data_IF_347149256077
#
_entry.id   IF_347149256077
#
_cell.length_a   1.000
_cell.length_b   1.000
_cell.length_c   1.000
_cell.angle_alpha   90.00
_cell.angle_beta   90.00
_cell.angle_gamma   90.00
#
_symmetry.space_group_name_H-M   'P 1'
#
loop_
_entity.id
_entity.type
_entity.pdbx_description
1 polymer ?
#
# COMPACT_ATOMS: atom_id res chain seq x y z
N UNK A 1 15.60 -31.05 -18.57
CA UNK A 1 13.95 -30.08 -17.96
C UNK A 1 14.75 -28.94 -17.26
N UNK A 2 14.39 -27.54 -17.14
CA UNK A 2 14.74 -26.92 -15.75
C UNK A 2 13.32 -27.03 -14.62
N UNK A 3 13.69 -27.16 -13.96
CA UNK A 3 12.31 -26.81 -12.69
C UNK A 3 11.47 -25.75 -12.98
N UNK A 4 10.20 -25.26 -13.24
CA UNK A 4 9.61 -24.02 -13.13
C UNK A 4 10.62 -23.68 -12.19
N UNK A 5 11.27 -22.36 -12.71
CA UNK A 5 12.04 -21.10 -11.27
C UNK A 5 10.53 -20.68 -10.51
N UNK A 6 10.48 -20.87 -9.10
CA UNK A 6 9.58 -20.19 -8.93
C UNK A 6 10.05 -18.83 -8.51
N UNK A 7 8.76 -18.48 -9.08
CA UNK A 7 8.72 -16.62 -9.66
C UNK A 7 8.18 -16.82 -8.46
N UNK A 8 9.06 -16.09 -7.25
CA UNK A 8 8.66 -15.69 -6.15
C UNK A 8 8.28 -14.17 -6.23
N UNK A 9 6.78 -14.40 -6.06
CA UNK A 9 6.44 -13.05 -6.42
C UNK A 9 6.36 -12.41 -5.45
N UNK A 10 6.97 -10.94 -5.53
CA UNK A 10 6.62 -9.97 -4.46
C UNK A 10 5.14 -9.60 -4.62
N UNK A 11 5.09 -9.29 -2.97
CA UNK A 11 3.80 -8.99 -2.21
C UNK A 11 3.95 -8.13 -1.15
N UNK A 12 2.57 -7.17 -1.02
CA UNK A 12 2.84 -6.43 -0.02
C UNK A 12 1.35 -6.70 0.48
N UNK A 13 0.95 -6.19 1.95
CA UNK A 13 -0.43 -6.55 2.55
C UNK A 13 -0.89 -4.89 3.27
N UNK A 14 -2.25 -5.38 2.45
CA UNK A 14 -3.18 -4.13 2.23
C UNK A 14 -3.94 -4.47 3.79
N UNK A 15 -3.69 -3.77 4.72
CA UNK A 15 -4.89 -4.09 6.44
C UNK A 15 -5.63 -3.10 6.43
N UNK A 16 -6.84 -3.01 7.09
CA UNK A 16 -7.61 -2.12 7.96
C UNK A 16 -9.02 -1.47 6.97
N UNK A 17 -9.18 -0.33 6.33
CA UNK A 17 -10.57 -0.16 5.69
C UNK A 17 -9.92 -0.03 4.10
N UNK A 18 -9.98 -0.98 3.71
CA UNK A 18 -10.13 -1.55 2.22
C UNK A 18 -10.91 -2.07 1.36
N UNK A 19 -11.33 -1.70 0.58
CA UNK A 19 -12.56 -2.76 -0.32
C UNK A 19 -12.09 -4.94 -0.34
N UNK A 20 -10.55 -4.67 -0.21
CA UNK A 20 -10.01 -6.16 -0.40
C UNK A 20 -9.05 -6.08 0.21
N UNK A 21 -8.99 -6.37 1.58
CA UNK A 21 -7.76 -6.42 2.67
C UNK A 21 -6.84 -7.57 2.19
N UNK A 22 -5.55 -7.71 2.13
CA UNK A 22 -4.91 -9.28 2.53
C UNK A 22 -3.93 -8.93 1.17
N UNK A 23 -2.73 -9.98 1.20
CA UNK A 23 -1.57 -10.28 0.72
C UNK A 23 -1.70 -10.15 -1.26
N UNK A 24 -1.26 -8.91 -1.38
CA UNK A 24 -1.54 -8.62 -3.11
C UNK A 24 0.16 -8.87 -3.71
N UNK A 25 -0.29 -9.38 -4.76
CA UNK A 25 0.93 -9.91 -5.63
C UNK A 25 1.66 -8.33 -6.62
N UNK A 26 3.00 -7.57 -6.44
CA UNK A 26 2.95 -6.80 -6.79
C UNK A 26 4.25 -6.95 -7.94
N UNK A 27 4.28 -6.01 -9.06
CA UNK A 27 5.52 -6.00 -9.84
C UNK A 27 6.06 -4.96 -9.71
N UNK A 28 7.34 -5.26 -8.65
CA UNK A 28 8.46 -4.00 -8.77
C UNK A 28 8.27 -3.22 -9.70
N UNK A 29 8.71 -1.32 -9.73
CA UNK A 29 8.89 -0.63 -10.60
C UNK A 29 8.31 0.38 -9.99
N UNK A 30 8.03 1.48 -11.11
CA UNK A 30 7.78 2.96 -10.83
C UNK A 30 6.84 3.14 -11.06
N UNK A 31 5.75 2.03 -11.22
CA UNK A 31 4.12 1.78 -10.92
C UNK A 31 3.38 0.98 -9.66
N UNK A 32 4.42 0.28 -8.97
CA UNK A 32 3.78 -0.45 -7.56
C UNK A 32 3.81 0.86 -6.91
N UNK A 33 2.92 1.42 -6.94
CA UNK A 33 2.60 2.55 -5.31
C UNK A 33 1.67 1.77 -5.19
N UNK A 34 1.44 2.54 -3.88
CA UNK A 34 0.56 2.71 -2.66
C UNK A 34 -1.01 3.13 -3.09
N UNK A 35 -0.99 4.06 -3.79
CA UNK A 35 -2.31 4.68 -4.22
C UNK A 35 -2.90 3.43 -5.77
N UNK A 36 -2.15 3.66 -6.33
CA UNK A 36 -2.49 2.23 -7.58
C UNK A 36 -2.57 0.85 -7.20
N UNK A 37 -2.23 0.20 -5.95
CA UNK A 37 -2.24 -0.95 -5.17
C UNK A 37 -3.56 -0.90 -4.52
N UNK A 38 -3.91 0.38 -3.69
CA UNK A 38 -5.13 0.71 -3.11
C UNK A 38 -6.22 0.94 -4.26
N UNK A 39 -6.24 1.23 -5.19
CA UNK A 39 -7.17 1.20 -6.50
C UNK A 39 -7.57 0.27 -7.03
N UNK A 40 -6.33 -0.57 -7.41
CA UNK A 40 -6.39 -2.01 -7.69
C UNK A 40 -6.96 -3.26 -6.87
N UNK A 41 -7.19 -2.74 -5.78
CA UNK A 41 -7.75 -3.54 -4.91
C UNK A 41 -9.29 -3.09 -4.37
N UNK A 42 -10.24 -2.16 -5.62
CA UNK A 42 -11.40 -1.59 -5.49
C UNK A 42 -11.68 -0.41 -4.21
N UNK A 43 -10.08 0.22 -4.11
CA UNK A 43 -10.39 1.14 -3.16
C UNK A 43 -10.24 0.86 -1.86
N UNK A 44 -10.48 2.40 -0.87
CA UNK A 44 -10.97 2.43 0.32
C UNK A 44 -12.18 2.13 0.70
N UNK A 45 -12.47 1.79 1.55
CA UNK A 45 -14.06 1.91 2.17
C UNK A 45 -14.20 3.00 2.36
N UNK A 46 -15.83 3.27 2.73
CA UNK A 46 -16.43 4.66 3.08
C UNK A 46 -15.94 4.98 4.56
N UNK A 47 -15.57 4.02 5.49
CA UNK A 47 -15.30 4.50 6.65
C UNK A 47 -13.93 4.74 6.80
N UNK A 48 -12.97 4.61 5.86
CA UNK A 48 -11.23 5.02 5.73
C UNK A 48 -10.79 5.91 5.93
N UNK A 49 -9.51 6.65 6.63
CA UNK A 49 -9.34 7.93 6.89
C UNK A 49 -8.11 7.87 5.89
N UNK A 50 -8.21 7.72 4.43
CA UNK A 50 -7.11 7.87 3.05
C UNK A 50 -5.78 8.93 3.23
N UNK A 51 -6.33 10.01 3.95
CA UNK A 51 -5.35 11.65 4.03
C UNK A 51 -3.99 10.58 5.19
N UNK A 52 -4.23 9.34 5.31
CA UNK A 52 -3.21 8.75 6.75
C UNK A 52 -2.50 7.54 6.85
N UNK A 53 -3.09 6.89 5.41
CA UNK A 53 -2.13 5.42 4.78
C UNK A 53 -0.97 5.63 5.64
N UNK A 54 -0.72 4.55 6.24
CA UNK A 54 0.30 4.11 6.83
C UNK A 54 1.04 2.76 6.27
N UNK A 55 2.78 3.22 5.59
CA UNK A 55 3.24 2.15 5.13
C UNK A 55 4.48 1.58 5.80
N UNK A 56 4.68 0.62 6.42
CA UNK A 56 5.41 -0.31 7.64
C UNK A 56 6.47 -1.09 6.61
N UNK A 57 7.52 -0.88 6.50
CA UNK A 57 8.79 -1.29 5.63
C UNK A 57 9.58 -1.89 6.67
N UNK A 58 10.35 -3.04 6.11
CA UNK A 58 11.43 -3.69 7.12
C UNK A 58 12.75 -3.55 6.15
N UNK A 59 13.84 -2.54 6.45
CA UNK A 59 14.81 -2.73 5.24
C UNK A 59 15.45 -4.20 6.08
N UNK A 60 16.46 -4.81 5.02
CA UNK A 60 17.80 -5.89 4.91
C UNK A 60 17.91 -5.87 6.05
N UNK A 61 18.64 -4.95 6.65
CA UNK A 61 18.88 -5.04 8.10
C UNK A 61 18.07 -4.91 9.25
N UNK A 62 16.79 -5.24 8.71
CA UNK A 62 15.93 -5.65 10.06
C UNK A 62 15.09 -4.14 10.57
N UNK A 63 15.67 -2.84 10.51
CA UNK A 63 15.72 -2.26 10.73
C UNK A 63 13.78 -1.63 10.29
N UNK A 64 12.98 -1.21 11.06
CA UNK A 64 11.49 -1.39 10.61
C UNK A 64 11.51 0.66 10.71
N UNK A 65 11.29 1.13 9.49
CA UNK A 65 10.75 2.53 8.77
C UNK A 65 8.93 2.42 8.49
N UNK A 66 8.39 3.46 9.25
CA UNK A 66 6.82 3.71 9.09
C UNK A 66 7.14 5.04 7.90
N UNK A 67 6.40 5.05 7.00
CA UNK A 67 6.15 6.64 6.48
C UNK A 67 4.15 7.06 6.41
N UNK A 68 3.46 7.76 6.49
CA UNK A 68 2.25 8.21 6.23
C UNK A 68 2.34 9.28 5.24
N UNK A 69 1.23 8.42 4.19
CA UNK A 69 1.17 8.97 2.83
C UNK A 69 -0.59 9.81 2.60
N UNK A 70 -0.72 10.45 1.80
CA UNK A 70 -2.12 11.52 1.68
C UNK A 70 -2.13 10.88 0.57
N UNK A 71 -2.93 9.32 0.46
CA UNK A 71 -3.77 8.85 -0.54
C UNK A 71 -4.75 9.80 -1.12
N UNK A 72 -5.41 10.64 -0.38
CA UNK A 72 -6.60 11.27 -0.55
C UNK A 72 -6.36 12.10 -1.52
N UNK A 73 -5.04 13.09 -1.28
CA UNK A 73 -4.42 14.14 -2.36
C UNK A 73 -3.86 13.36 -3.35
N UNK A 74 -3.25 12.37 -3.46
CA UNK A 74 -3.08 11.61 -4.72
C UNK A 74 -4.51 11.29 -5.44
N UNK A 75 -5.34 10.71 -4.98
CA UNK A 75 -6.53 10.23 -5.94
C UNK A 75 -7.36 11.14 -6.21
N UNK A 76 -7.26 12.24 -5.39
CA UNK A 76 -8.08 12.71 -5.80
C UNK A 76 -7.42 14.34 -6.33
N UNK A 77 -7.05 14.94 -5.84
CA UNK A 77 -6.32 15.58 -6.77
C UNK A 77 -5.24 15.96 -7.67
N UNK A 78 -4.63 14.74 -8.39
CA UNK A 78 -3.99 13.78 -8.88
C UNK A 78 -2.09 14.31 -8.85
N UNK A 79 -2.07 14.34 -7.36
CA UNK A 79 -0.39 14.38 -6.44
C UNK A 79 0.09 13.43 -7.03
N UNK A 80 0.01 12.61 -7.99
CA UNK A 80 0.51 11.50 -8.37
C UNK A 80 2.40 11.15 -8.21
N UNK A 81 3.02 12.38 -8.18
CA UNK A 81 4.33 12.34 -7.54
C UNK A 81 4.45 12.58 -6.44
N UNK A 82 3.56 12.82 -5.59
CA UNK A 82 3.80 12.31 -4.01
C UNK A 82 3.26 10.40 -3.77
N UNK A 83 3.09 10.31 -4.41
CA UNK A 83 2.83 8.30 -4.29
C UNK A 83 3.98 8.01 -4.18
N UNK A 84 3.95 6.54 -3.19
CA UNK A 84 4.63 5.97 -2.95
C UNK A 84 5.14 4.69 -3.11
N UNK A 85 6.22 4.43 -4.16
CA UNK A 85 6.56 3.18 -4.23
C UNK A 85 6.89 1.85 -3.24
N UNK A 86 5.97 0.98 -3.47
CA UNK A 86 6.08 0.20 -2.98
C UNK A 86 6.91 -0.70 -2.64
N UNK A 87 7.35 -1.45 -2.04
CA UNK A 87 8.51 -3.25 -1.96
C UNK A 87 8.11 -3.92 -1.21
N UNK A 88 8.77 -5.44 -1.96
CA UNK A 88 8.66 -6.78 -1.25
C UNK A 88 8.11 -7.06 0.61
N UNK A 89 7.27 -7.28 0.88
CA UNK A 89 6.86 -7.15 2.25
C UNK A 89 6.37 -6.10 2.97
N UNK A 90 6.17 -4.44 2.53
CA UNK A 90 5.17 -3.42 2.94
C UNK A 90 4.31 -4.10 3.78
N UNK A 91 3.92 -3.54 4.56
CA UNK A 91 2.28 -3.61 5.26
C UNK A 91 1.60 -2.51 4.98
N UNK A 92 0.32 -2.01 4.05
CA UNK A 92 -0.21 -0.98 4.14
C UNK A 92 -1.21 -0.38 4.82
N UNK A 93 -1.35 0.13 6.21
CA UNK A 93 -2.11 0.12 6.53
C UNK A 93 -3.73 1.22 6.41
N UNK A 94 -4.73 1.26 5.96
CA UNK A 94 -5.82 2.45 5.84
C UNK A 94 -6.32 2.30 7.26
N UNK A 95 -6.11 3.25 8.03
CA UNK A 95 -6.90 3.62 8.98
C UNK A 95 -8.72 3.93 9.14
N UNK A 96 -9.59 3.40 9.74
CA UNK A 96 -10.66 3.82 9.86
C UNK A 96 -10.44 5.40 10.54
N UNK A 97 -11.70 5.88 9.85
CA UNK A 97 -11.73 7.74 10.37
C UNK A 97 -11.88 7.67 11.71
N UNK A 98 -11.10 8.06 13.03
CA UNK A 98 -11.16 8.35 13.76
C UNK A 98 -12.89 9.29 13.91
N UNK A 99 -13.92 9.02 15.32
CA UNK A 99 -14.59 9.84 15.55
C UNK A 99 -15.05 11.15 15.34
N UNK A 100 -13.69 11.91 15.17
CA UNK A 100 -13.40 13.29 14.70
C UNK A 100 -12.66 13.26 13.52
N UNK A 101 -12.78 12.56 12.96
CA UNK A 101 -11.53 12.75 11.86
C UNK A 101 -10.11 13.57 11.43
N UNK A 102 -9.41 13.27 12.78
CA UNK A 102 -8.27 13.64 13.10
C UNK A 102 -6.95 12.26 13.12
#
# INVERSE_FOLDING_TARGET
MPLASSVVREQVYLLGEVNHPGAVAIRSGPHATVARVILEQGGTTQYANPGRVQIQRTAPDGTKRSMVVDVARILKLGAFEEDVPLQDGDVVIVPEKGLLGL
#
